data_IF_283389075087
#
_entry.id   IF_283389075087
#
_cell.length_a   1.000
_cell.length_b   1.000
_cell.length_c   1.000
_cell.angle_alpha   90.00
_cell.angle_beta   90.00
_cell.angle_gamma   90.00
#
_symmetry.space_group_name_H-M   'P 1'
#
loop_
_entity.id
_entity.type
_entity.pdbx_description
1 polymer ?
#
# COMPACT_ATOMS: atom_id res chain seq x y z
N UNK A 1 3.85 -1.57 -22.87
CA UNK A 1 4.76 -1.59 -22.41
C UNK A 1 5.43 -2.79 -22.32
N UNK A 2 6.80 -3.24 -22.49
CA UNK A 2 7.57 -4.25 -22.02
C UNK A 2 8.85 -3.72 -22.04
N UNK A 3 9.80 -4.29 -20.95
CA UNK A 3 9.81 -5.00 -19.90
C UNK A 3 7.78 -4.92 -19.11
N UNK A 4 7.36 -5.35 -18.50
CA UNK A 4 6.49 -5.09 -16.81
C UNK A 4 7.15 -4.74 -16.11
N UNK A 5 7.04 -3.33 -15.36
CA UNK A 5 7.71 -2.89 -14.37
C UNK A 5 7.60 -3.60 -12.68
N UNK A 6 8.78 -3.81 -12.55
CA UNK A 6 8.52 -4.01 -11.00
C UNK A 6 8.62 -3.11 -9.72
N UNK A 7 7.48 -3.50 -9.06
CA UNK A 7 6.79 -2.09 -8.50
C UNK A 7 6.06 -2.59 -6.89
N UNK A 8 6.29 -1.05 -6.24
CA UNK A 8 5.55 -1.52 -4.48
C UNK A 8 4.15 -1.50 -5.21
N UNK A 9 3.16 -2.39 -5.22
CA UNK A 9 1.94 -2.08 -4.97
C UNK A 9 1.34 -1.47 -3.88
N UNK A 10 0.45 0.02 -4.14
CA UNK A 10 0.02 0.44 -2.82
C UNK A 10 -1.61 0.14 -2.84
N UNK A 11 -2.08 -0.36 -1.75
CA UNK A 11 -3.49 -0.86 -1.50
C UNK A 11 -4.60 0.37 -1.67
N UNK A 12 -4.82 1.30 -2.79
CA UNK A 12 -5.32 1.93 -3.36
C UNK A 12 -6.97 1.91 -3.06
N UNK A 13 -7.24 0.93 -3.11
CA UNK A 13 -8.78 0.24 -3.02
C UNK A 13 -9.25 0.46 -2.26
N UNK A 14 -8.24 -0.14 -0.89
CA UNK A 14 -8.55 -0.34 1.05
C UNK A 14 -8.51 0.83 1.03
N UNK A 15 -6.97 1.70 0.54
CA UNK A 15 -7.09 3.26 1.45
C UNK A 15 -8.61 3.73 1.14
N UNK A 16 -9.06 4.17 0.03
CA UNK A 16 -10.33 4.28 -0.13
C UNK A 16 -11.46 4.10 0.63
N UNK A 17 -11.69 3.17 0.97
CA UNK A 17 -12.74 2.03 1.67
C UNK A 17 -12.58 2.61 2.85
N UNK A 18 -11.16 2.71 3.61
CA UNK A 18 -10.72 2.65 5.14
C UNK A 18 -11.19 4.70 5.03
N UNK A 19 -10.38 5.19 4.34
CA UNK A 19 -10.88 6.75 4.30
C UNK A 19 -12.87 7.14 4.14
N UNK A 20 -13.19 6.21 3.32
CA UNK A 20 -14.55 6.57 3.65
C UNK A 20 -15.43 5.89 4.64
N UNK A 21 -15.17 4.60 5.67
CA UNK A 21 -15.46 4.44 6.43
C UNK A 21 -15.37 5.16 7.89
N UNK A 22 -13.91 5.73 8.00
CA UNK A 22 -13.41 6.73 9.40
C UNK A 22 -14.34 8.26 9.03
N UNK A 23 -14.21 8.78 7.56
CA UNK A 23 -15.27 9.47 7.42
C UNK A 23 -16.69 9.45 7.54
N UNK A 24 -17.89 8.59 7.38
CA UNK A 24 -18.76 8.15 8.28
C UNK A 24 -19.06 8.16 9.56
N UNK A 25 -18.06 7.23 9.70
CA UNK A 25 -18.14 7.97 11.70
C UNK A 25 -18.32 9.07 11.78
N UNK A 26 -17.18 9.48 11.47
CA UNK A 26 -16.84 10.56 11.80
C UNK A 26 -17.85 12.05 11.38
N UNK A 27 -18.51 11.79 10.39
CA UNK A 27 -19.81 12.67 10.43
C UNK A 27 -21.20 12.05 11.12
N UNK A 28 -21.18 10.59 11.28
CA UNK A 28 -22.65 10.36 12.28
C UNK A 28 -21.81 10.63 14.06
N UNK A 29 -21.11 10.90 14.54
CA UNK A 29 -20.29 10.99 15.81
C UNK A 29 -19.34 12.65 15.48
N UNK A 30 -19.44 13.82 15.78
CA UNK A 30 -18.39 15.04 15.89
C UNK A 30 -17.40 14.77 16.86
N UNK A 31 -17.22 13.65 18.24
CA UNK A 31 -16.55 13.97 19.04
C UNK A 31 -15.61 12.49 19.06
N UNK A 32 -15.81 11.70 18.03
CA UNK A 32 -14.89 11.07 17.76
C UNK A 32 -13.30 11.19 17.41
N UNK A 33 -12.32 10.43 18.49
CA UNK A 33 -11.05 11.06 18.29
C UNK A 33 -10.46 10.53 17.48
N UNK A 34 -9.38 11.53 16.94
CA UNK A 34 -8.71 10.81 15.76
C UNK A 34 -8.10 9.47 15.85
N UNK A 35 -8.30 8.94 14.44
CA UNK A 35 -8.13 7.44 14.35
C UNK A 35 -6.74 7.25 13.02
N UNK A 36 -5.46 6.82 13.00
CA UNK A 36 -4.89 5.99 12.25
C UNK A 36 -5.08 4.49 12.08
N UNK A 37 -4.78 4.52 10.67
CA UNK A 37 -5.06 2.89 10.02
C UNK A 37 -3.59 2.89 8.73
N UNK A 38 -2.91 2.01 9.31
CA UNK A 38 -1.83 1.57 8.65
C UNK A 38 -1.79 0.58 7.66
N UNK A 39 -2.27 0.54 6.26
CA UNK A 39 -2.12 -0.65 5.20
C UNK A 39 -0.70 -0.80 4.97
N UNK A 40 -0.83 -2.35 4.61
CA UNK A 40 0.71 -2.73 3.75
C UNK A 40 0.54 -2.61 2.06
N UNK A 41 1.75 -2.39 1.81
CA UNK A 41 2.07 -2.43 0.66
C UNK A 41 2.83 -3.77 0.03
N UNK A 42 3.26 -3.80 -1.32
CA UNK A 42 3.41 -5.24 -1.46
C UNK A 42 4.77 -4.86 -2.60
N UNK A 43 5.66 -5.79 -2.83
CA UNK A 43 6.73 -5.57 -3.50
C UNK A 43 6.05 -6.52 -4.81
N UNK A 44 5.63 -6.09 -5.67
CA UNK A 44 5.62 -7.14 -7.07
C UNK A 44 7.04 -7.25 -7.87
N UNK A 45 7.28 -8.00 -7.78
CA UNK A 45 8.39 -8.41 -8.71
C UNK A 45 8.13 -8.89 -10.41
N UNK A 46 8.65 -8.11 -11.26
CA UNK A 46 8.38 -8.36 -12.52
C UNK A 46 9.44 -8.03 -13.38
N UNK A 47 10.05 -8.16 -14.87
CA UNK A 47 10.47 -8.29 -15.55
C UNK A 47 11.69 -7.55 -15.66
N UNK A 48 11.37 -5.95 -15.01
CA UNK A 48 12.32 -4.78 -15.44
C UNK A 48 13.52 -4.40 -14.21
N UNK A 49 13.77 -5.57 -13.39
CA UNK A 49 14.74 -6.21 -12.19
C UNK A 49 15.40 -7.32 -12.49
N UNK A 50 16.73 -6.80 -12.31
CA UNK A 50 17.65 -8.15 -12.63
C UNK A 50 17.68 -8.84 -11.27
N UNK A 51 18.42 -9.76 -10.74
CA UNK A 51 18.66 -10.51 -9.64
C UNK A 51 20.20 -9.89 -9.21
N UNK A 52 20.25 -9.26 -8.48
CA UNK A 52 21.53 -9.10 -7.62
C UNK A 52 22.92 -9.65 -7.82
N UNK A 53 24.06 -9.69 -8.57
CA UNK A 53 24.68 -9.88 -8.91
C UNK A 53 25.76 -10.53 -7.48
N UNK A 54 26.17 -9.52 -6.55
CA UNK A 54 26.67 -9.30 -5.40
C UNK A 54 26.06 -10.47 -4.24
N UNK A 55 25.69 -11.14 -3.82
CA UNK A 55 24.90 -11.45 -2.57
C UNK A 55 26.63 -12.04 -1.75
N UNK A 56 25.55 -11.19 -0.28
CA UNK A 56 26.75 -11.38 0.84
C UNK A 56 26.62 -12.81 1.56
N UNK A 57 27.63 -13.34 2.03
CA UNK A 57 27.27 -14.95 2.26
C UNK A 57 26.71 -14.74 3.67
N UNK A 58 25.98 -15.81 4.13
CA UNK A 58 25.15 -15.73 5.23
C UNK A 58 25.85 -15.81 6.03
#
# INVERSE_FOLDING_TARGET
>A
FEPRLTLVEQPCTEIGRQAAALLSERIASSHAAPRAVRLQARLQARQSCARPTHMRPA
#
